data_IF_632799297397
#
_entry.id   IF_632799297397
#
_cell.length_a   1.000
_cell.length_b   1.000
_cell.length_c   1.000
_cell.angle_alpha   90.00
_cell.angle_beta   90.00
_cell.angle_gamma   90.00
#
_symmetry.space_group_name_H-M   'P 1'
#
loop_
_entity.id
_entity.type
_entity.pdbx_description
1 polymer ?
#
# COMPACT_ATOMS: atom_id res chain seq x y z
N UNK A 1 19.13 1.69 -9.24
CA UNK A 1 17.80 0.99 -8.96
C UNK A 1 16.61 1.93 -8.68
N UNK A 2 15.74 1.99 -9.93
CA UNK A 2 14.34 3.27 -10.76
C UNK A 2 13.26 2.54 -9.14
N UNK A 3 12.54 3.30 -9.07
CA UNK A 3 11.45 3.42 -8.14
C UNK A 3 10.53 2.36 -8.43
N UNK A 4 9.90 1.32 -7.94
CA UNK A 4 8.49 0.71 -8.30
C UNK A 4 7.30 1.45 -8.12
N UNK A 5 6.83 2.41 -7.21
CA UNK A 5 5.96 3.66 -7.07
C UNK A 5 5.50 3.94 -8.55
N UNK A 6 4.00 4.63 -8.57
CA UNK A 6 3.22 4.20 -9.66
C UNK A 6 2.32 5.29 -9.25
N UNK A 7 1.44 6.65 -10.16
CA UNK A 7 1.02 7.77 -10.02
C UNK A 7 0.07 7.72 -11.31
N UNK A 8 -1.24 7.85 -10.82
CA UNK A 8 -2.44 8.24 -12.04
C UNK A 8 -2.03 9.09 -12.70
N UNK A 9 -1.05 10.68 -11.89
CA UNK A 9 -1.10 11.68 -12.11
C UNK A 9 -0.23 12.12 -12.18
N UNK A 10 0.42 13.46 -12.42
CA UNK A 10 1.95 13.61 -12.25
C UNK A 10 2.74 12.60 -12.95
N UNK A 11 3.94 12.73 -12.42
CA UNK A 11 5.47 11.78 -12.61
C UNK A 11 6.34 11.82 -12.67
N UNK A 12 6.91 10.43 -11.99
CA UNK A 12 8.33 10.63 -11.69
C UNK A 12 9.56 10.63 -12.63
N UNK A 13 10.26 11.43 -13.13
CA UNK A 13 11.10 11.47 -14.17
C UNK A 13 12.02 11.03 -13.41
N UNK A 14 13.19 11.30 -14.26
CA UNK A 14 14.57 10.17 -13.66
C UNK A 14 15.04 10.78 -12.95
N UNK A 15 15.53 9.91 -12.22
CA UNK A 15 16.38 10.94 -10.87
C UNK A 15 15.50 11.55 -9.92
N UNK A 16 14.35 11.20 -9.70
CA UNK A 16 13.71 11.70 -8.76
C UNK A 16 13.23 11.26 -7.66
N UNK A 17 13.19 9.71 -7.80
CA UNK A 17 12.62 8.94 -6.58
C UNK A 17 13.13 7.80 -6.36
N UNK A 18 15.02 8.14 -6.37
CA UNK A 18 15.00 6.66 -6.09
C UNK A 18 15.49 6.42 -4.76
N UNK A 19 15.39 4.83 -3.93
CA UNK A 19 15.76 4.63 -2.68
C UNK A 19 13.86 5.41 -2.37
N UNK A 20 12.83 6.06 -3.00
CA UNK A 20 11.37 6.09 -1.67
C UNK A 20 11.11 5.44 -1.03
N UNK A 21 10.83 5.42 0.15
CA UNK A 21 10.62 5.17 1.18
C UNK A 21 8.67 5.66 1.26
N UNK A 22 7.93 4.80 1.68
CA UNK A 22 6.49 4.55 2.06
C UNK A 22 6.01 4.13 2.98
N UNK A 23 5.66 4.56 3.66
CA UNK A 23 4.88 4.50 4.82
C UNK A 23 3.01 4.40 5.22
N UNK A 24 2.80 3.30 5.17
CA UNK A 24 1.14 3.30 5.13
C UNK A 24 0.90 2.85 6.37
N UNK A 25 -0.10 3.94 7.33
CA UNK A 25 -1.03 3.76 8.61
C UNK A 25 -2.01 3.43 8.81
N UNK A 26 -2.77 2.69 8.96
CA UNK A 26 -4.35 2.40 9.23
C UNK A 26 -4.62 3.99 9.84
N UNK A 27 -5.88 4.07 9.39
CA UNK A 27 -6.68 5.22 10.05
C UNK A 27 -7.38 4.51 10.71
N UNK A 28 -7.90 4.52 12.54
CA UNK A 28 -9.02 3.87 12.58
C UNK A 28 -10.65 4.85 12.22
N UNK A 29 -11.34 4.14 11.85
CA UNK A 29 -12.23 4.41 11.35
C UNK A 29 -13.07 4.25 12.59
N UNK A 30 -13.79 5.08 13.47
CA UNK A 30 -15.21 4.63 14.47
C UNK A 30 -14.95 5.27 15.80
N UNK A 31 -15.94 4.70 16.61
CA UNK A 31 -15.63 5.44 17.73
C UNK A 31 -15.61 4.16 19.29
N UNK A 32 -15.18 4.55 20.07
CA UNK A 32 -14.83 3.29 20.99
C UNK A 32 -16.30 3.89 21.97
N UNK A 33 -17.09 3.03 22.52
CA UNK A 33 -18.44 2.74 22.99
C UNK A 33 -18.15 1.69 23.84
N UNK A 34 -18.77 2.16 24.91
CA UNK A 34 -19.42 1.21 26.59
C UNK A 34 -20.18 0.69 26.17
N UNK A 35 -20.83 -0.81 26.42
CA UNK A 35 -21.76 -1.45 26.88
C UNK A 35 -22.40 -1.16 28.30
N UNK A 36 -23.58 -1.50 28.82
CA UNK A 36 -24.07 -1.07 30.21
C UNK A 36 -23.22 -2.11 31.10
N UNK A 37 -22.90 -3.32 30.29
CA UNK A 37 -21.70 -4.16 31.03
C UNK A 37 -20.48 -4.02 31.58
N UNK A 38 -19.94 -2.76 31.03
CA UNK A 38 -18.37 -1.89 31.37
C UNK A 38 -17.79 -2.75 30.20
N UNK A 39 -18.31 -3.15 29.20
CA UNK A 39 -17.22 -3.87 28.08
C UNK A 39 -17.38 -2.36 27.03
N UNK A 40 -15.50 -2.00 26.36
CA UNK A 40 -15.53 -1.16 25.53
C UNK A 40 -15.48 -1.96 24.14
N UNK A 41 -16.32 -1.54 23.41
CA UNK A 41 -16.62 -1.81 21.86
C UNK A 41 -16.07 -0.98 21.01
N UNK A 42 -15.43 -1.46 19.91
CA UNK A 42 -15.46 -0.23 18.93
C UNK A 42 -16.49 -0.76 17.64
N UNK A 43 -17.03 0.46 17.66
CA UNK A 43 -18.13 0.79 16.33
C UNK A 43 -17.24 1.35 15.18
N UNK A 44 -16.99 0.72 14.12
CA UNK A 44 -16.60 1.50 12.91
C UNK A 44 -16.63 0.45 11.85
N UNK A 45 -16.47 0.81 10.56
CA UNK A 45 -16.16 0.15 9.84
C UNK A 45 -15.15 -0.74 9.29
N UNK A 46 -15.59 -2.00 9.21
CA UNK A 46 -14.56 -3.52 9.44
C UNK A 46 -13.30 -2.78 8.40
N UNK A 47 -13.60 -2.29 7.35
CA UNK A 47 -12.54 -1.80 6.09
C UNK A 47 -11.86 -0.90 6.80
N UNK A 48 -10.54 -0.83 6.89
CA UNK A 48 -9.33 -0.04 7.34
C UNK A 48 -9.32 0.75 6.47
N UNK A 49 -8.83 2.95 6.64
CA UNK A 49 -8.54 3.30 5.19
C UNK A 49 -6.86 3.59 5.76
N UNK A 50 -6.39 3.95 4.95
CA UNK A 50 -4.40 4.31 4.98
C UNK A 50 -4.45 5.65 4.86
N UNK A 51 -3.31 6.12 6.13
CA UNK A 51 -2.86 7.04 5.74
C UNK A 51 -1.05 6.77 5.29
N UNK A 52 -1.07 7.40 4.17
CA UNK A 52 0.59 7.52 3.67
C UNK A 52 1.52 8.74 3.58
N UNK A 53 2.81 8.39 3.84
CA UNK A 53 3.81 9.00 3.79
C UNK A 53 4.98 8.66 2.87
N UNK A 54 4.80 9.11 1.82
CA UNK A 54 6.33 8.96 0.92
C UNK A 54 7.20 9.74 0.54
N UNK A 55 8.21 9.65 0.42
CA UNK A 55 9.32 10.62 0.78
C UNK A 55 10.53 9.77 -0.27
N UNK A 56 11.19 10.90 -0.83
CA UNK A 56 12.37 10.47 -1.78
C UNK A 56 13.28 11.47 -1.57
N UNK A 57 14.41 11.35 -1.44
CA UNK A 57 15.94 12.37 -1.99
C UNK A 57 17.32 12.07 -2.87
N UNK A 58 16.53 13.06 -3.98
CA UNK A 58 17.13 12.70 -5.09
C UNK A 58 17.52 13.93 -5.87
N UNK A 59 18.10 13.70 -7.34
CA UNK A 59 18.46 15.15 -7.92
C UNK A 59 17.53 15.72 -8.90
N UNK A 60 16.58 15.27 -9.09
CA UNK A 60 15.24 15.71 -9.59
C UNK A 60 14.51 16.12 -8.80
N UNK A 61 13.17 16.75 -9.33
CA UNK A 61 12.14 17.09 -8.51
C UNK A 61 10.50 16.13 -8.87
N UNK A 62 10.26 15.35 -8.02
CA UNK A 62 8.56 14.98 -8.95
C UNK A 62 8.11 16.11 -9.89
N UNK A 63 7.39 15.60 -10.70
CA UNK A 63 6.67 16.44 -11.77
C UNK A 63 5.24 16.71 -10.87
N UNK A 64 4.82 17.65 -10.58
CA UNK A 64 4.15 18.17 -9.51
C UNK A 64 2.65 18.28 -10.34
N UNK A 65 2.29 18.37 -11.46
CA UNK A 65 1.29 18.29 -12.20
C UNK A 65 0.13 17.95 -12.04
N UNK A 66 -0.99 18.73 -11.49
CA UNK A 66 -1.97 18.81 -10.59
C UNK A 66 -1.54 18.05 -8.99
N UNK A 67 -0.47 17.86 -8.41
CA UNK A 67 -0.16 17.99 -7.27
C UNK A 67 -0.61 18.72 -6.62
N UNK A 68 -1.82 19.43 -6.24
CA UNK A 68 -2.75 20.08 -5.03
C UNK A 68 -3.03 19.83 -3.86
N UNK A 69 -2.83 20.01 -2.67
CA UNK A 69 -3.99 19.87 -1.48
C UNK A 69 -5.55 20.00 -1.92
N UNK A 70 -5.92 18.39 -1.90
CA UNK A 70 -7.14 18.17 -1.77
C UNK A 70 -7.43 17.73 -3.70
N UNK A 71 -6.42 17.34 -3.79
CA UNK A 71 -6.52 15.93 -5.28
C UNK A 71 -6.34 14.89 -4.88
N UNK A 72 -7.14 14.31 -5.74
CA UNK A 72 -6.89 12.83 -5.84
C UNK A 72 -6.50 12.39 -7.03
N UNK A 73 -5.18 11.26 -6.32
CA UNK A 73 -4.57 10.16 -7.04
C UNK A 73 -4.33 9.14 -7.23
N UNK A 74 -4.50 7.93 -7.71
CA UNK A 74 -4.27 6.79 -7.91
C UNK A 74 -2.73 6.53 -7.16
N UNK A 75 -2.39 5.53 -6.05
CA UNK A 75 -1.00 5.36 -5.77
C UNK A 75 -0.89 4.15 -6.14
N UNK A 76 0.03 3.27 -7.01
CA UNK A 76 0.69 2.20 -6.79
C UNK A 76 1.82 2.02 -5.21
N UNK A 77 1.16 1.68 -4.46
CA UNK A 77 2.04 1.74 -3.44
C UNK A 77 3.53 0.76 -3.13
N UNK A 78 4.74 1.60 -2.85
CA UNK A 78 5.85 0.47 -2.78
C UNK A 78 5.63 -0.04 -1.74
N UNK A 79 4.90 -0.46 -0.66
CA UNK A 79 4.48 -0.61 0.53
C UNK A 79 3.82 -2.10 0.25
N UNK A 80 3.89 -3.20 0.74
CA UNK A 80 2.91 -4.57 0.27
C UNK A 80 2.16 -4.78 1.74
N UNK A 81 0.62 -5.11 1.18
CA UNK A 81 -0.32 -5.61 2.19
C UNK A 81 0.03 -7.07 2.41
N UNK A 82 -0.55 -7.62 3.44
CA UNK A 82 -0.25 -8.99 4.10
C UNK A 82 -2.23 -9.62 3.96
N UNK A 83 -2.27 -10.60 4.02
CA UNK A 83 -3.54 -10.97 3.86
C UNK A 83 -3.48 -12.31 4.35
N UNK A 84 -4.31 -13.23 5.51
CA UNK A 84 -4.40 -14.39 5.39
C UNK A 84 -5.28 -15.49 4.41
N UNK A 85 -4.75 -16.60 4.08
CA UNK A 85 -5.72 -17.06 3.31
C UNK A 85 -6.20 -18.60 4.18
N UNK A 86 -7.37 -18.76 4.31
CA UNK A 86 -7.89 -20.17 4.95
C UNK A 86 -8.00 -20.65 4.31
N UNK A 87 -8.90 -20.88 2.81
CA UNK A 87 -9.09 -22.08 2.27
C UNK A 87 -8.84 -22.30 0.85
N UNK A 88 -7.61 -21.96 0.80
CA UNK A 88 -6.70 -22.21 -0.48
C UNK A 88 -7.53 -20.95 -1.72
N UNK A 89 -8.41 -20.36 -0.93
CA UNK A 89 -8.94 -19.56 -1.90
C UNK A 89 -8.96 -18.04 -0.81
N UNK A 90 -8.68 -16.73 -2.07
CA UNK A 90 -8.88 -15.98 -0.97
C UNK A 90 -8.95 -14.71 -1.89
N UNK A 91 -9.87 -13.18 -1.82
CA UNK A 91 -9.90 -12.13 -2.62
C UNK A 91 -9.42 -11.17 -1.38
N UNK A 92 -8.33 -10.71 -2.29
CA UNK A 92 -7.57 -9.39 -1.75
C UNK A 92 -8.77 -8.62 -1.50
N UNK A 93 -8.20 -7.48 -0.19
CA UNK A 93 -9.10 -6.69 -0.01
C UNK A 93 -8.95 -4.94 -0.85
N UNK A 94 -7.89 -5.09 -1.70
CA UNK A 94 -7.64 -4.18 -2.70
C UNK A 94 -7.20 -4.42 -4.11
N UNK A 95 -7.26 -3.53 -4.85
CA UNK A 95 -6.71 -4.01 -6.32
C UNK A 95 -4.89 -3.88 -5.77
N UNK A 96 -4.35 -5.17 -6.88
CA UNK A 96 -3.05 -5.26 -6.75
C UNK A 96 -2.61 -4.74 -7.93
N UNK A 97 -0.96 -4.00 -7.58
CA UNK A 97 -0.10 -3.75 -9.29
C UNK A 97 0.17 -5.21 -9.59
N UNK A 98 -0.28 -4.78 -10.77
CA UNK A 98 0.03 -6.58 -11.97
C UNK A 98 1.41 -6.69 -12.03
N UNK A 99 2.04 -7.83 -11.50
CA UNK A 99 3.02 -8.52 -11.13
C UNK A 99 3.57 -8.98 -10.10
N UNK A 100 2.69 -8.17 -8.84
CA UNK A 100 3.15 -7.74 -7.48
C UNK A 100 2.87 -8.19 -6.50
N UNK A 101 2.31 -9.68 -6.74
CA UNK A 101 1.19 -10.09 -6.50
C UNK A 101 2.59 -11.68 -5.71
N UNK A 102 1.83 -12.14 -4.16
CA UNK A 102 2.92 -13.52 -4.36
C UNK A 102 2.25 -14.63 -3.00
N UNK A 103 2.13 -15.25 -2.89
CA UNK A 103 1.52 -16.46 -2.30
C UNK A 103 2.89 -17.30 -1.54
N UNK A 104 2.75 -17.02 0.18
CA UNK A 104 3.73 -17.64 1.17
C UNK A 104 3.70 -18.58 2.09
N UNK A 105 4.00 -19.51 2.35
CA UNK A 105 3.36 -20.17 3.73
C UNK A 105 4.65 -19.80 4.57
N UNK A 106 3.98 -20.44 6.13
CA UNK A 106 4.71 -19.74 7.10
C UNK A 106 6.21 -20.01 7.24
N UNK A 107 6.48 -20.60 6.11
CA UNK A 107 8.00 -21.37 6.34
C UNK A 107 9.02 -20.08 5.26
N UNK A 108 7.85 -19.18 4.73
CA UNK A 108 8.77 -18.00 3.67
C UNK A 108 8.85 -18.60 2.07
N UNK A 109 8.33 -19.83 1.90
CA UNK A 109 8.26 -20.13 0.88
C UNK A 109 7.21 -19.71 -0.13
N UNK A 110 7.92 -19.38 -1.75
CA UNK A 110 6.79 -18.90 -2.48
C UNK A 110 6.16 -20.33 -3.00
N UNK A 111 4.79 -20.52 -3.32
CA UNK A 111 3.89 -21.03 -3.52
C UNK A 111 3.11 -20.98 -4.86
N UNK A 112 3.11 -21.58 -5.74
CA UNK A 112 2.12 -21.45 -7.13
C UNK A 112 0.67 -21.09 -6.87
N UNK A 113 0.26 -20.13 -7.85
CA UNK A 113 -0.61 -19.65 -7.41
C UNK A 113 -1.46 -19.31 -8.60
N UNK A 114 -2.75 -19.37 -8.79
CA UNK A 114 -3.61 -18.55 -10.00
C UNK A 114 -4.28 -17.82 -9.81
N UNK A 115 -4.61 -16.41 -10.45
CA UNK A 115 -4.68 -15.28 -10.32
C UNK A 115 -6.49 -14.85 -11.30
N UNK A 116 -7.05 -14.77 -10.94
CA UNK A 116 -8.49 -14.01 -11.63
C UNK A 116 -8.61 -12.78 -10.83
N UNK A 117 -9.30 -11.42 -11.82
CA UNK A 117 -8.95 -10.18 -10.90
C UNK A 117 -7.91 -10.02 -9.40
N UNK A 118 -9.23 -10.09 -8.52
CA UNK A 118 -8.52 -10.17 -7.27
C UNK A 118 -8.94 -11.24 -6.48
N UNK A 119 -9.21 -12.09 -6.99
CA UNK A 119 -9.38 -13.58 -6.21
C UNK A 119 -8.10 -14.56 -7.24
N UNK A 120 -7.39 -14.91 -5.93
CA UNK A 120 -6.28 -15.68 -5.48
C UNK A 120 -6.72 -17.22 -5.39
N UNK A 121 -6.32 -18.23 -6.29
CA UNK A 121 -6.31 -20.13 -5.56
C UNK A 121 -4.64 -20.48 -5.81
N UNK A 122 -4.51 -20.67 -4.57
CA UNK A 122 -3.98 -21.40 -4.64
C UNK A 122 -3.56 -22.90 -5.62
N UNK A 123 -2.61 -23.62 -5.99
CA UNK A 123 -2.60 -24.65 -6.78
C UNK A 123 -3.13 -25.62 -6.05
N UNK A 124 -3.55 -26.82 -6.41
CA UNK A 124 -4.28 -27.81 -5.95
C UNK A 124 -3.31 -28.67 -5.38
N UNK A 125 -2.27 -28.65 -6.18
CA UNK A 125 -0.81 -29.45 -6.29
C UNK A 125 -0.50 -29.11 -4.43
N UNK A 126 -0.86 -27.87 -3.95
CA UNK A 126 -0.59 -28.05 -2.16
C UNK A 126 -1.44 -28.58 -1.34
N UNK A 127 -0.47 -29.65 -0.25
CA UNK A 127 -1.45 -29.74 0.81
C UNK A 127 -2.30 -28.94 1.27
N UNK A 128 -3.43 -28.41 1.69
CA UNK A 128 -4.02 -27.53 2.44
C UNK A 128 -3.63 -28.44 3.96
N UNK A 129 -3.21 -28.03 4.87
CA UNK A 129 -2.91 -28.68 6.27
C UNK A 129 -3.50 -27.32 7.19
N UNK A 130 -4.28 -27.57 8.25
CA UNK A 130 -4.82 -26.51 9.10
C UNK A 130 -3.53 -26.50 10.16
N UNK A 131 -2.48 -26.88 10.35
CA UNK A 131 -1.05 -26.66 10.85
C UNK A 131 0.01 -25.73 9.98
N UNK A 132 -0.61 -25.46 8.98
CA UNK A 132 -0.04 -24.52 7.90
C UNK A 132 -0.87 -23.30 7.51
N UNK A 133 -0.13 -21.77 7.68
CA UNK A 133 -1.03 -21.05 7.24
C UNK A 133 -0.27 -20.39 6.39
N UNK A 134 -0.98 -19.85 5.50
CA UNK A 134 -0.86 -19.27 4.16
C UNK A 134 -1.12 -17.71 4.03
N UNK A 135 -0.34 -17.50 3.28
CA UNK A 135 -0.09 -15.77 3.30
C UNK A 135 -0.30 -15.59 1.60
N UNK A 136 -1.08 -13.87 1.64
CA UNK A 136 -0.99 -13.60 0.02
C UNK A 136 -0.25 -12.23 0.43
N UNK A 137 0.87 -11.46 -0.17
CA UNK A 137 1.02 -10.42 0.13
C UNK A 137 1.09 -9.66 -1.45
N UNK A 138 1.14 -8.70 -1.59
CA UNK A 138 0.65 -7.39 -2.53
C UNK A 138 0.96 -5.89 -2.77
N UNK A 139 1.25 -5.40 -3.76
CA UNK A 139 1.24 -3.75 -3.47
C UNK A 139 -0.35 -3.24 -3.73
N UNK A 140 -0.90 -2.87 -2.82
CA UNK A 140 -2.28 -2.27 -3.19
C UNK A 140 -2.23 -0.75 -4.05
N UNK A 141 -2.87 -0.57 -5.33
CA UNK A 141 -3.56 0.56 -5.76
C UNK A 141 -4.85 1.16 -4.97
N UNK A 142 -4.36 2.66 -4.35
CA UNK A 142 -5.22 3.13 -2.99
C UNK A 142 -5.51 4.15 -3.89
N UNK A 143 -7.04 5.05 -3.93
CA UNK A 143 -7.17 6.16 -4.06
C UNK A 143 -7.14 6.91 -3.47
N UNK A 144 -6.24 7.65 -3.42
CA UNK A 144 -5.65 9.06 -2.06
C UNK A 144 -6.29 10.80 -2.34
N UNK A 145 -6.40 11.54 -1.27
CA UNK A 145 -6.31 12.63 -1.55
C UNK A 145 -5.14 12.76 -1.06
N UNK A 146 -4.45 13.90 -1.84
CA UNK A 146 -3.23 14.56 -1.31
C UNK A 146 -3.71 15.96 -0.30
N UNK A 147 -3.06 15.41 1.04
CA UNK A 147 -3.34 16.52 2.19
C UNK A 147 -2.15 17.85 2.36
N UNK A 148 -0.80 17.25 2.01
CA UNK A 148 -0.02 18.18 1.88
C UNK A 148 1.51 17.51 1.11
N UNK A 149 2.13 18.66 0.31
CA UNK A 149 3.04 17.98 0.24
C UNK A 149 4.26 19.09 0.23
N UNK A 150 5.49 19.00 0.27
CA UNK A 150 6.45 19.29 0.71
C UNK A 150 7.49 19.20 -0.13
N UNK A 151 8.65 20.37 -0.88
CA UNK A 151 9.67 20.28 -1.57
C UNK A 151 10.97 20.91 -0.47
N UNK A 152 12.02 20.47 -0.20
CA UNK A 152 12.85 20.89 0.32
C UNK A 152 14.42 20.59 -1.20
N UNK A 153 15.57 21.72 -1.25
CA UNK A 153 16.24 22.02 -2.37
C UNK A 153 17.39 22.15 -1.77
N UNK A 154 18.44 21.87 -1.36
CA UNK A 154 19.87 22.08 -1.10
C UNK A 154 20.83 22.91 -2.02
N UNK A 155 20.83 23.81 -2.56
CA UNK A 155 20.93 24.77 -3.64
C UNK A 155 22.63 24.26 -4.08
N UNK A 156 23.40 24.05 -2.59
CA UNK A 156 25.09 23.77 -2.90
C UNK A 156 25.62 21.94 -2.96
N UNK A 157 24.42 21.38 -2.89
CA UNK A 157 24.34 20.02 -3.02
C UNK A 157 23.93 19.30 -3.95
N UNK A 158 22.71 20.02 -4.67
CA UNK A 158 21.80 19.78 -6.21
C UNK A 158 21.34 18.65 -5.03
N UNK A 159 20.48 18.61 -4.31
CA UNK A 159 20.16 17.35 -3.90
C UNK A 159 18.52 18.25 -3.61
N UNK A 160 17.79 17.56 -3.82
CA UNK A 160 16.10 17.57 -3.96
C UNK A 160 15.50 16.73 -2.93
N UNK A 161 14.47 17.06 -1.94
CA UNK A 161 14.08 15.73 -1.16
C UNK A 161 12.71 16.54 -1.22
N UNK A 162 11.79 15.30 -1.72
CA UNK A 162 9.96 16.12 -1.13
C UNK A 162 9.40 14.76 -0.42
N UNK A 163 8.47 15.41 -0.17
CA UNK A 163 7.52 14.85 1.10
C UNK A 163 5.88 15.03 0.75
N UNK A 164 5.45 13.42 0.15
CA UNK A 164 3.74 13.95 0.00
C UNK A 164 3.05 13.13 1.12
N UNK A 165 2.00 13.42 1.43
CA UNK A 165 1.44 13.23 2.54
C UNK A 165 -0.07 12.94 2.06
N UNK A 166 -0.69 11.41 2.13
CA UNK A 166 -1.90 11.37 1.16
C UNK A 166 -2.59 10.31 2.48
N UNK A 167 -4.12 10.70 1.95
CA UNK A 167 -5.22 10.03 2.81
C UNK A 167 -5.87 9.32 1.69
N UNK A 168 -6.44 7.69 2.32
CA UNK A 168 -7.34 7.05 1.41
C UNK A 168 -8.51 7.34 1.44
N UNK A 169 -9.16 7.62 0.58
CA UNK A 169 -10.88 8.30 0.42
C UNK A 169 -12.18 7.00 0.18
#
# INVERSE_FOLDING_TARGET
METVLTFSTGGLPPFSARGCVQTLKPIQLGQMARTVNGELLHLGPKALKYKTIIEAKDKSVLAVDNFSPGSVVRVGCIQRLWEKIENGIHTISRQDVSGSVAVIDSDQNNLPFSQLGRKITIDKSIRLSRDRDFFVTYRPYLDMRITDFSLKTKEWSMENEWTLHLNEI
#
